data_IF_600450427164
#
_entry.id   IF_600450427164
#
_cell.length_a   1.000
_cell.length_b   1.000
_cell.length_c   1.000
_cell.angle_alpha   90.00
_cell.angle_beta   90.00
_cell.angle_gamma   90.00
#
_symmetry.space_group_name_H-M   'P 1'
#
loop_
_entity.id
_entity.type
_entity.pdbx_description
1 polymer ?
#
# COMPACT_ATOMS: atom_id res chain seq x y z
N UNK A 1 8.17 -2.54 19.38
CA UNK A 1 7.98 -3.90 17.94
C UNK A 1 6.49 -3.62 17.61
N UNK A 2 6.68 -2.93 16.54
CA UNK A 2 5.23 -3.48 15.71
C UNK A 2 5.36 -4.22 14.43
N UNK A 3 5.09 -5.07 14.49
CA UNK A 3 5.47 -6.19 13.24
C UNK A 3 3.89 -5.91 12.61
N UNK A 4 4.26 -4.68 11.73
CA UNK A 4 3.29 -3.92 10.77
C UNK A 4 3.21 -4.96 9.33
N UNK A 5 2.94 -6.39 9.26
CA UNK A 5 2.25 -7.01 8.36
C UNK A 5 0.89 -5.84 7.78
N UNK A 6 1.03 -4.81 7.74
CA UNK A 6 -0.42 -4.03 7.55
C UNK A 6 0.14 -3.89 5.79
N UNK A 7 -0.76 -4.57 5.35
CA UNK A 7 -0.84 -4.53 3.58
C UNK A 7 -2.29 -3.48 3.63
N UNK A 8 -2.44 -3.26 4.12
CA UNK A 8 -4.02 -2.25 4.59
C UNK A 8 -3.04 -0.53 4.60
N UNK A 9 -3.42 0.10 4.35
CA UNK A 9 -3.44 1.64 4.56
C UNK A 9 -4.63 2.50 4.63
N UNK A 10 -4.52 3.27 5.58
CA UNK A 10 -5.69 4.34 5.61
C UNK A 10 -5.42 5.24 3.99
N UNK A 11 -6.25 5.78 3.78
CA UNK A 11 -5.76 7.58 2.89
C UNK A 11 -5.42 8.30 3.26
N UNK A 12 -5.81 8.27 4.94
CA UNK A 12 -4.75 9.26 5.72
C UNK A 12 -3.45 9.28 6.53
N UNK A 13 -3.68 8.00 6.07
CA UNK A 13 -2.02 7.76 6.84
C UNK A 13 -1.33 7.26 5.47
N UNK A 14 -1.94 7.13 4.28
CA UNK A 14 -0.81 7.45 3.26
C UNK A 14 -0.16 8.52 2.69
N UNK A 15 -1.58 9.40 3.17
CA UNK A 15 -1.07 10.77 3.05
C UNK A 15 0.26 11.48 4.13
N UNK A 16 0.26 11.38 5.11
CA UNK A 16 1.49 11.10 6.45
C UNK A 16 2.30 10.42 5.83
N UNK A 17 2.24 8.94 5.02
CA UNK A 17 3.71 8.50 5.18
C UNK A 17 3.65 7.91 3.85
N UNK A 18 4.00 8.74 2.65
CA UNK A 18 3.74 8.25 1.06
C UNK A 18 4.92 7.58 0.70
N UNK A 19 6.50 8.15 1.24
CA UNK A 19 7.23 7.23 1.26
C UNK A 19 7.73 6.26 1.67
N UNK A 20 7.07 5.46 2.36
CA UNK A 20 6.93 4.62 3.42
C UNK A 20 6.43 3.63 2.73
N UNK A 21 5.17 3.89 1.88
CA UNK A 21 4.07 3.03 1.77
C UNK A 21 4.83 2.99 -0.09
N UNK A 22 5.62 3.75 -0.70
CA UNK A 22 6.20 3.71 -1.58
C UNK A 22 6.91 2.51 -1.77
N UNK A 23 8.08 2.69 -0.65
CA UNK A 23 8.86 1.88 -0.13
C UNK A 23 8.32 0.13 -0.31
N UNK A 24 7.36 0.20 0.66
CA UNK A 24 6.90 -0.93 1.38
C UNK A 24 6.16 -1.71 -0.51
N UNK A 25 4.92 -0.65 -1.06
CA UNK A 25 4.91 -1.25 -2.25
C UNK A 25 5.97 -1.68 -3.17
N UNK A 26 7.17 -1.19 -3.38
CA UNK A 26 7.99 -2.07 -4.02
C UNK A 26 8.19 -3.73 -4.34
N UNK A 27 7.91 -4.32 -2.13
CA UNK A 27 8.45 -5.48 -1.80
C UNK A 27 6.87 -6.33 -1.96
N UNK A 28 5.87 -5.20 -1.81
CA UNK A 28 4.53 -6.42 -1.65
C UNK A 28 3.11 -5.34 -1.78
N UNK A 29 2.05 -5.69 -2.70
CA UNK A 29 0.89 -5.05 -3.07
C UNK A 29 0.21 -4.53 -1.29
N UNK A 30 0.00 -2.85 -1.20
CA UNK A 30 -0.85 -2.31 -0.23
C UNK A 30 -2.48 -2.32 -0.68
N UNK A 31 -3.19 -2.45 0.36
CA UNK A 31 -4.62 -1.87 -0.12
C UNK A 31 -5.15 -0.75 0.63
N UNK A 32 -5.23 0.22 -0.32
CA UNK A 32 -5.88 1.58 0.20
C UNK A 32 -6.77 1.73 1.15
N UNK A 33 -7.51 2.08 2.25
CA UNK A 33 -8.80 1.61 2.37
C UNK A 33 -9.04 3.48 2.55
N UNK A 34 -10.63 3.85 2.51
CA UNK A 34 -11.08 5.21 2.88
C UNK A 34 -12.46 4.57 3.69
N UNK A 35 -12.23 5.45 4.22
CA UNK A 35 -13.19 4.90 5.49
C UNK A 35 -13.74 3.34 6.26
N UNK A 36 -12.39 2.71 6.60
CA UNK A 36 -12.78 1.59 6.60
C UNK A 36 -13.09 0.64 5.33
N UNK A 37 -13.43 0.71 4.25
CA UNK A 37 -13.40 0.14 2.97
C UNK A 37 -11.94 -0.06 1.90
N UNK A 38 -11.70 -0.75 1.25
CA UNK A 38 -11.04 -1.04 0.07
C UNK A 38 -11.49 -0.40 -0.81
N UNK A 39 -10.18 0.57 -1.46
CA UNK A 39 -10.96 1.42 -2.39
C UNK A 39 -9.74 1.29 -3.92
N UNK A 40 -8.58 1.39 -3.07
CA UNK A 40 -7.41 1.25 -4.47
C UNK A 40 -6.44 0.17 -3.55
N UNK A 41 -5.16 -0.16 -5.00
CA UNK A 41 -4.17 -1.19 -4.67
C UNK A 41 -2.91 -0.09 -4.95
N UNK A 42 -2.21 -0.12 -3.88
CA UNK A 42 -0.68 0.60 -4.45
C UNK A 42 0.49 -0.96 -4.74
N UNK A 43 0.61 -0.78 -6.19
CA UNK A 43 1.73 -2.04 -6.59
C UNK A 43 3.15 -0.89 -7.19
N UNK A 44 4.35 -2.27 -7.40
CA UNK A 44 5.17 -1.76 -7.95
C UNK A 44 4.50 -1.77 -9.42
N UNK A 45 5.42 -0.71 -10.41
CA UNK A 45 5.41 -0.95 -11.83
C UNK A 45 5.43 -2.29 -12.17
N UNK A 46 6.69 -3.01 -11.54
CA UNK A 46 7.13 -4.42 -11.74
C UNK A 46 6.56 -5.51 -11.60
N UNK A 47 5.67 -5.28 -10.74
CA UNK A 47 4.98 -6.32 -10.07
C UNK A 47 3.63 -5.94 -11.25
N UNK A 48 3.15 -4.87 -11.48
CA UNK A 48 2.47 -4.80 -12.50
C UNK A 48 1.96 -5.60 -13.93
N UNK A 49 3.66 -5.20 -14.44
CA UNK A 49 4.33 -5.58 -15.69
C UNK A 49 4.25 -6.98 -15.40
N UNK A 50 4.42 -8.13 -14.89
CA UNK A 50 4.03 -9.06 -14.46
C UNK A 50 2.93 -9.58 -14.28
N UNK A 51 2.12 -9.02 -14.27
CA UNK A 51 0.36 -9.59 -14.29
C UNK A 51 0.38 -9.40 -15.21
N UNK A 52 0.39 -8.37 -16.75
CA UNK A 52 0.14 -8.37 -17.88
C UNK A 52 0.49 -9.43 -18.82
#
# INVERSE_FOLDING_TARGET
MLKTTERIISEADLQKEITTALRNAQNEPLIITQDGRPTAYLISVDLFDALL
#
